data_IF_593912262177
#
_entry.id   IF_593912262177
#
_cell.length_a   1.000
_cell.length_b   1.000
_cell.length_c   1.000
_cell.angle_alpha   90.00
_cell.angle_beta   90.00
_cell.angle_gamma   90.00
#
_symmetry.space_group_name_H-M   'P 1'
#
loop_
_entity.id
_entity.type
_entity.pdbx_description
1 polymer ?
#
# COMPACT_ATOMS: atom_id res chain seq x y z
N UNK A 1 -49.67 -29.55 -50.80
CA UNK A 1 -48.55 -28.18 -50.29
C UNK A 1 -48.70 -28.11 -48.85
N UNK A 2 -46.97 -28.22 -48.57
CA UNK A 2 -46.07 -28.28 -47.58
C UNK A 2 -47.07 -28.11 -46.17
N UNK A 3 -47.18 -28.96 -45.44
CA UNK A 3 -46.95 -28.94 -43.87
C UNK A 3 -45.73 -28.22 -42.86
N UNK A 4 -46.59 -27.05 -42.16
CA UNK A 4 -45.73 -26.42 -41.55
C UNK A 4 -45.87 -26.77 -40.24
N UNK A 5 -44.58 -27.75 -40.10
CA UNK A 5 -44.33 -28.36 -38.78
C UNK A 5 -44.26 -27.28 -37.51
N UNK A 6 -45.10 -26.23 -36.69
CA UNK A 6 -45.00 -25.76 -35.98
C UNK A 6 -44.21 -25.79 -35.01
N UNK A 7 -42.71 -25.64 -34.58
CA UNK A 7 -41.97 -26.06 -33.81
C UNK A 7 -42.67 -25.62 -32.08
N UNK A 8 -42.91 -26.15 -31.50
CA UNK A 8 -43.74 -26.19 -30.01
C UNK A 8 -42.55 -25.86 -29.15
N UNK A 9 -42.47 -24.19 -28.79
CA UNK A 9 -41.43 -23.52 -28.25
C UNK A 9 -41.18 -24.64 -26.92
N UNK A 10 -41.01 -24.88 -26.27
CA UNK A 10 -40.59 -25.35 -24.46
C UNK A 10 -40.77 -24.24 -23.92
N UNK A 11 -41.37 -24.26 -22.93
CA UNK A 11 -41.30 -23.13 -21.96
C UNK A 11 -40.87 -23.83 -20.65
N UNK A 12 -39.61 -22.50 -19.75
CA UNK A 12 -39.14 -23.18 -18.60
C UNK A 12 -40.12 -23.13 -17.51
N UNK A 13 -40.32 -24.07 -16.79
CA UNK A 13 -41.03 -24.15 -15.19
C UNK A 13 -40.73 -22.58 -14.29
N UNK A 14 -41.53 -21.84 -13.74
CA UNK A 14 -41.27 -21.54 -12.60
C UNK A 14 -39.87 -21.93 -11.53
N UNK A 15 -40.40 -23.22 -11.39
CA UNK A 15 -39.56 -24.25 -10.39
C UNK A 15 -37.82 -24.44 -10.64
N UNK A 16 -37.86 -24.40 -11.92
CA UNK A 16 -36.69 -24.50 -12.50
C UNK A 16 -35.85 -23.56 -12.45
N UNK A 17 -36.03 -22.73 -12.82
CA UNK A 17 -36.13 -20.57 -12.57
C UNK A 17 -35.54 -20.95 -10.91
N UNK A 18 -36.60 -21.21 -10.06
CA UNK A 18 -36.43 -20.92 -8.43
C UNK A 18 -35.51 -21.85 -8.06
N UNK A 19 -34.74 -23.16 -8.46
CA UNK A 19 -33.86 -24.21 -8.07
C UNK A 19 -32.79 -22.98 -8.66
N UNK A 20 -32.59 -22.63 -10.36
CA UNK A 20 -31.14 -22.28 -10.38
C UNK A 20 -30.75 -21.08 -9.72
N UNK A 21 -31.70 -19.93 -9.37
CA UNK A 21 -30.97 -18.97 -8.47
C UNK A 21 -31.09 -19.32 -7.16
N UNK A 22 -31.89 -20.21 -6.63
CA UNK A 22 -31.13 -20.89 -5.11
C UNK A 22 -29.87 -21.55 -5.24
N UNK A 23 -29.22 -21.79 -6.19
CA UNK A 23 -28.13 -22.74 -6.37
C UNK A 23 -26.74 -21.27 -6.33
N UNK A 24 -27.54 -20.44 -7.21
CA UNK A 24 -26.48 -19.55 -7.90
C UNK A 24 -26.20 -18.82 -6.54
N UNK A 25 -27.21 -18.59 -5.33
CA UNK A 25 -26.87 -17.74 -4.11
C UNK A 25 -25.84 -18.55 -3.34
N UNK A 26 -26.27 -19.96 -3.33
CA UNK A 26 -25.61 -20.65 -2.36
C UNK A 26 -23.87 -20.56 -2.69
N UNK A 27 -23.90 -21.31 -3.84
CA UNK A 27 -22.51 -20.54 -4.50
C UNK A 27 -21.65 -19.56 -4.21
N UNK A 28 -22.40 -18.31 -4.85
CA UNK A 28 -21.97 -17.13 -4.91
C UNK A 28 -21.78 -16.68 -3.53
N UNK A 29 -22.25 -17.18 -2.51
CA UNK A 29 -22.24 -16.84 -0.53
C UNK A 29 -20.97 -17.59 -0.36
N UNK A 30 -20.60 -18.56 -1.02
CA UNK A 30 -19.64 -19.42 -0.84
C UNK A 30 -18.24 -18.70 -0.73
N UNK A 31 -18.23 -18.44 -2.44
CA UNK A 31 -17.36 -17.79 -2.82
C UNK A 31 -17.06 -16.38 -2.18
N UNK A 32 -17.88 -15.32 -2.21
CA UNK A 32 -17.63 -13.98 -1.82
C UNK A 32 -16.97 -14.75 -0.45
N UNK A 33 -16.70 -14.92 0.54
CA UNK A 33 -15.60 -15.08 1.75
C UNK A 33 -14.06 -15.00 1.55
N UNK A 34 -14.45 -16.00 0.52
CA UNK A 34 -12.64 -16.03 -0.41
C UNK A 34 -12.25 -15.04 -1.15
N UNK A 35 -13.25 -14.35 -1.69
CA UNK A 35 -12.96 -13.10 -2.52
C UNK A 35 -12.60 -11.64 -1.85
N UNK A 36 -12.94 -12.05 -0.73
CA UNK A 36 -13.08 -11.00 0.75
C UNK A 36 -11.45 -11.01 1.44
N UNK A 37 -11.27 -12.19 1.46
CA UNK A 37 -9.51 -12.84 1.96
C UNK A 37 -8.67 -12.74 1.05
N UNK A 38 -8.95 -12.83 -0.57
CA UNK A 38 -8.18 -12.63 -1.10
C UNK A 38 -7.92 -11.06 -1.38
N UNK A 39 -8.65 -10.18 -1.34
CA UNK A 39 -8.40 -8.86 -1.65
C UNK A 39 -7.48 -8.09 -0.64
N UNK A 40 -8.10 -8.55 0.66
CA UNK A 40 -7.41 -8.45 1.69
C UNK A 40 -5.61 -8.26 1.78
N UNK A 41 -5.23 -9.76 1.37
CA UNK A 41 -4.19 -10.35 1.18
C UNK A 41 -3.16 -9.33 -0.09
N UNK A 42 -3.95 -9.43 -0.88
CA UNK A 42 -3.20 -8.44 -2.25
C UNK A 42 -3.45 -7.22 -1.50
N UNK A 43 -4.23 -6.39 -0.75
CA UNK A 43 -3.66 -5.21 -0.78
C UNK A 43 -2.37 -5.01 0.52
N UNK A 44 -2.28 -6.16 1.38
CA UNK A 44 -1.26 -6.19 1.71
C UNK A 44 -0.36 -6.54 1.58
N UNK A 45 -0.05 -7.13 0.58
CA UNK A 45 1.09 -7.48 -0.52
C UNK A 45 1.45 -6.54 -1.27
N UNK A 46 0.97 -5.48 -1.90
CA UNK A 46 1.15 -3.85 -2.56
C UNK A 46 1.38 -2.70 -1.59
N UNK A 47 0.72 -2.85 -0.39
CA UNK A 47 1.63 -1.93 0.52
C UNK A 47 2.93 -2.19 0.98
N UNK A 48 3.04 -3.59 1.15
CA UNK A 48 4.44 -3.97 1.49
C UNK A 48 5.15 -3.71 0.33
N UNK A 49 4.89 -3.72 -1.20
CA UNK A 49 6.09 -3.55 -2.04
C UNK A 49 6.25 -1.52 -1.88
N UNK A 50 4.91 -1.15 -1.88
CA UNK A 50 5.02 0.16 -2.11
C UNK A 50 6.01 0.78 -0.94
N UNK A 51 5.91 0.47 0.44
CA UNK A 51 6.61 0.58 1.60
C UNK A 51 8.56 0.41 1.04
N UNK A 52 8.88 -0.80 0.13
CA UNK A 52 9.92 -1.47 -0.30
C UNK A 52 10.32 -0.28 -0.81
N UNK A 53 9.27 0.11 -2.01
CA UNK A 53 9.80 0.70 -2.73
C UNK A 53 10.38 2.13 -2.30
N UNK A 54 9.37 2.51 -1.69
CA UNK A 54 10.09 4.19 -1.09
C UNK A 54 11.26 3.76 -0.28
N UNK A 55 11.39 2.65 0.44
CA UNK A 55 12.80 2.84 1.08
C UNK A 55 14.03 2.72 -0.15
N UNK A 56 14.06 1.77 -0.90
CA UNK A 56 14.71 1.76 -1.86
C UNK A 56 14.91 3.53 -2.54
N UNK A 57 14.28 4.09 -2.69
CA UNK A 57 13.99 5.55 -3.46
C UNK A 57 14.94 6.36 -2.24
N UNK A 58 14.50 6.10 -0.95
CA UNK A 58 15.30 7.24 0.31
C UNK A 58 16.79 6.80 0.05
N UNK A 59 16.89 5.22 -0.24
CA UNK A 59 18.16 4.70 -0.14
C UNK A 59 19.02 5.59 -1.33
N UNK A 60 18.11 5.39 -2.33
CA UNK A 60 19.23 6.06 -3.81
C UNK A 60 19.33 7.23 -3.83
N UNK A 61 18.33 8.20 -2.97
CA UNK A 61 18.72 9.98 -2.70
C UNK A 61 19.95 9.54 -1.89
N UNK A 62 20.49 9.09 -1.20
CA UNK A 62 21.13 9.25 0.05
C UNK A 62 22.30 8.70 -0.71
N UNK A 63 22.63 7.64 -1.59
CA UNK A 63 23.74 7.33 -3.27
C UNK A 63 23.82 8.76 -4.02
N UNK A 64 22.54 9.10 -3.92
CA UNK A 64 22.95 10.89 -5.30
C UNK A 64 23.29 11.99 -4.53
N UNK A 65 23.02 11.72 -3.13
CA UNK A 65 23.65 12.96 -2.60
C UNK A 65 25.07 13.81 -2.42
N UNK A 66 25.63 14.61 -2.31
CA UNK A 66 26.86 14.73 -2.27
C UNK A 66 27.58 14.91 -0.93
N UNK A 67 27.04 14.58 -0.30
CA UNK A 67 27.39 14.45 1.01
C UNK A 67 26.84 13.20 1.69
N UNK A 68 26.60 12.31 0.46
CA UNK A 68 26.03 10.96 0.96
C UNK A 68 24.65 10.90 2.26
N UNK A 69 24.18 11.67 2.78
CA UNK A 69 23.78 12.38 3.90
C UNK A 69 22.09 12.50 4.15
N UNK A 70 21.36 11.61 4.23
CA UNK A 70 19.47 12.30 4.86
C UNK A 70 19.66 13.18 6.18
N UNK A 71 20.68 14.06 6.17
CA UNK A 71 20.80 14.74 7.55
C UNK A 71 19.81 15.90 7.24
N UNK A 72 19.50 16.59 5.94
CA UNK A 72 18.84 17.53 5.96
C UNK A 72 17.36 16.96 5.80
N UNK A 73 17.06 16.26 5.80
CA UNK A 73 15.57 15.42 5.98
C UNK A 73 14.93 14.53 6.69
N UNK A 74 16.03 14.46 7.98
CA UNK A 74 16.15 14.05 9.55
C UNK A 74 14.62 14.38 10.02
N UNK A 75 13.61 13.81 9.91
CA UNK A 75 12.67 13.71 10.94
C UNK A 75 13.25 13.83 12.50
N UNK A 76 12.52 14.93 13.11
CA UNK A 76 12.96 14.84 14.86
C UNK A 76 12.65 13.84 15.78
N UNK A 77 12.58 12.51 15.07
CA UNK A 77 12.11 11.17 15.78
C UNK A 77 10.35 11.15 16.65
N UNK A 78 10.17 12.34 14.40
CA UNK A 78 8.60 11.74 14.84
C UNK A 78 7.96 11.67 13.45
N UNK A 79 7.12 10.83 13.58
CA UNK A 79 6.58 10.30 12.11
C UNK A 79 5.82 11.26 11.58
N UNK A 80 6.46 11.48 10.38
CA UNK A 80 5.70 12.74 9.10
C UNK A 80 5.29 12.01 8.09
N UNK A 81 4.31 12.49 7.80
CA UNK A 81 3.04 12.22 6.67
C UNK A 81 4.19 12.09 5.16
N UNK A 82 3.80 10.93 4.58
CA UNK A 82 3.96 11.06 2.64
C UNK A 82 3.27 12.12 2.25
N UNK A 83 3.65 13.21 2.63
CA UNK A 83 3.18 14.55 1.58
C UNK A 83 4.27 14.78 0.41
N UNK A 84 3.61 15.15 -0.39
CA UNK A 84 4.46 15.20 -2.00
C UNK A 84 5.22 17.02 -1.35
N UNK A 85 5.14 17.52 -0.60
CA UNK A 85 6.03 18.54 0.20
C UNK A 85 7.41 17.88 1.13
N UNK A 86 6.57 16.92 1.44
CA UNK A 86 7.63 15.87 2.63
C UNK A 86 8.37 15.05 2.17
N UNK A 87 7.91 14.70 0.88
CA UNK A 87 8.84 13.64 -0.12
C UNK A 87 9.28 14.09 -1.35
N UNK A 88 9.86 15.43 -1.22
CA UNK A 88 9.92 16.10 -2.93
C UNK A 88 11.65 15.75 -3.14
N UNK A 89 12.16 15.28 -2.16
CA UNK A 89 13.15 14.70 -2.31
C UNK A 89 13.62 13.28 -3.47
N UNK A 90 12.44 12.64 -3.21
CA UNK A 90 12.20 11.27 -4.00
C UNK A 90 11.57 11.35 -4.83
N UNK A 91 10.66 12.61 -4.83
CA UNK A 91 9.70 12.56 -5.85
C UNK A 91 10.23 13.80 -7.16
N UNK A 92 11.80 13.88 -7.05
CA UNK A 92 12.05 14.82 -8.15
C UNK A 92 12.02 16.23 -8.72
N UNK A 93 11.84 16.96 -7.06
CA UNK A 93 11.31 18.48 -6.95
C UNK A 93 12.64 18.93 -6.50
N UNK A 94 13.31 18.12 -5.84
CA UNK A 94 14.56 18.78 -4.76
C UNK A 94 15.89 18.80 -5.86
N UNK A 95 16.70 20.06 -5.99
CA UNK A 95 17.94 20.29 -6.31
C UNK A 95 19.03 20.18 -5.63
N UNK A 96 20.22 19.43 -5.50
CA UNK A 96 21.06 19.57 -5.12
C UNK A 96 22.52 19.71 -5.97
N UNK A 97 22.73 21.11 -5.32
CA UNK A 97 23.54 22.04 -5.86
C UNK A 97 23.46 22.45 -6.88
N UNK A 98 23.77 22.24 -8.27
CA UNK A 98 23.05 22.70 -9.49
C UNK A 98 22.47 21.66 -10.34
N UNK A 99 22.28 20.36 -10.05
CA UNK A 99 21.81 19.02 -10.78
C UNK A 99 20.06 18.74 -9.96
N UNK A 100 19.24 18.60 -10.78
CA UNK A 100 18.09 18.35 -10.42
C UNK A 100 18.26 16.70 -10.08
N UNK A 101 17.49 16.15 -9.06
CA UNK A 101 17.55 14.86 -8.61
C UNK A 101 16.52 14.14 -9.82
N UNK A 102 16.35 13.29 -10.29
CA UNK A 102 15.49 12.92 -10.68
C UNK A 102 14.27 12.21 -9.93
N UNK A 103 13.68 11.40 -10.69
CA UNK A 103 11.93 10.77 -10.07
C UNK A 103 12.74 9.38 -9.65
N UNK A 104 12.74 9.15 -8.23
CA UNK A 104 13.72 8.35 -7.45
C UNK A 104 12.28 7.00 -6.97
N UNK A 105 11.05 8.08 -6.67
CA UNK A 105 9.79 7.23 -6.29
C UNK A 105 8.70 7.47 -7.03
N UNK A 106 8.41 6.44 -8.12
CA UNK A 106 7.07 6.75 -8.87
C UNK A 106 5.50 6.25 -7.67
N UNK A 107 5.70 7.43 -7.25
CA UNK A 107 3.96 7.22 -6.11
C UNK A 107 2.80 7.62 -6.76
N UNK A 108 1.48 6.73 -6.39
CA UNK A 108 0.62 6.94 -6.80
C UNK A 108 0.30 8.07 -5.93
N UNK A 109 -0.04 9.68 -6.09
CA UNK A 109 -0.31 10.40 -5.13
C UNK A 109 -2.02 10.65 -5.33
N UNK A 110 -2.12 10.79 -4.44
CA UNK A 110 -3.93 11.54 -3.99
C UNK A 110 -4.26 12.12 -2.63
N UNK A 111 -4.65 13.35 -3.76
CA UNK A 111 -4.79 14.57 -2.67
C UNK A 111 -3.52 15.12 -2.14
N UNK A 112 -2.53 15.08 -2.84
CA UNK A 112 -0.74 15.68 -2.24
C UNK A 112 -0.55 14.48 -1.27
N UNK A 113 -1.19 13.49 -0.88
CA UNK A 113 -0.36 12.81 0.06
C UNK A 113 -0.48 11.37 -0.82
N UNK A 114 0.68 10.09 -0.48
CA UNK A 114 0.69 8.62 -1.10
C UNK A 114 0.15 8.03 0.00
N UNK A 115 -1.06 7.56 -0.39
CA UNK A 115 -1.72 6.95 0.67
C UNK A 115 -2.03 5.18 0.19
N UNK A 116 -1.78 4.36 1.28
CA UNK A 116 -1.89 3.00 1.22
C UNK A 116 -3.45 2.65 0.77
N UNK A 117 -3.58 1.37 0.52
CA UNK A 117 -4.56 0.82 -0.26
C UNK A 117 -5.88 0.66 0.70
N UNK A 118 -5.88 1.41 1.73
CA UNK A 118 -6.72 1.53 2.79
C UNK A 118 -7.20 2.73 2.43
N UNK A 119 -6.76 3.53 2.07
CA UNK A 119 -6.96 5.31 1.72
C UNK A 119 -6.49 6.01 3.00
N UNK A 120 -4.84 5.28 3.94
CA UNK A 120 -4.49 6.13 4.98
C UNK A 120 -3.16 6.54 4.32
N UNK A 121 -3.15 7.84 5.00
CA UNK A 121 -1.31 8.59 4.25
C UNK A 121 -0.14 7.29 4.93
N UNK A 122 0.73 7.22 4.33
CA UNK A 122 1.81 6.95 4.51
C UNK A 122 2.48 7.64 5.41
N UNK A 123 3.30 7.12 6.60
CA UNK A 123 4.05 7.75 7.21
C UNK A 123 5.06 7.27 7.42
N UNK A 124 6.68 7.97 7.80
CA UNK A 124 7.94 7.78 7.48
C UNK A 124 8.63 8.23 8.66
N UNK A 125 9.68 8.06 8.98
CA UNK A 125 10.58 8.29 10.08
C UNK A 125 11.85 8.57 9.51
N UNK A 126 12.76 9.33 9.53
CA UNK A 126 14.06 9.31 9.05
C UNK A 126 14.99 9.76 10.61
N UNK A 127 15.48 8.96 10.99
CA UNK A 127 16.18 9.01 12.22
C UNK A 127 18.13 8.69 12.49
N UNK A 128 18.87 9.31 12.82
CA UNK A 128 20.43 9.12 12.56
C UNK A 128 20.61 7.60 13.66
N UNK A 129 21.17 6.96 12.95
CA UNK A 129 21.22 5.48 13.91
C UNK A 129 21.74 5.44 14.84
N UNK A 130 22.82 6.51 15.47
CA UNK A 130 22.64 6.34 16.81
C UNK A 130 21.57 7.02 18.05
N UNK A 131 20.30 7.13 17.68
CA UNK A 131 19.64 8.01 18.15
C UNK A 131 18.19 7.08 17.64
N UNK A 132 17.99 6.03 17.20
CA UNK A 132 17.20 5.32 17.09
C UNK A 132 16.67 4.40 18.36
N UNK A 133 15.76 4.94 19.31
CA UNK A 133 15.27 4.45 20.94
C UNK A 133 15.58 2.70 20.28
N UNK A 134 16.62 2.07 21.89
CA UNK A 134 16.79 0.98 21.27
C UNK A 134 16.25 0.04 21.50
N UNK A 135 14.65 -0.10 21.14
CA UNK A 135 13.39 -0.92 21.56
C UNK A 135 13.16 -2.13 20.04
N UNK A 136 13.93 -1.62 19.14
CA UNK A 136 13.74 -2.36 17.80
C UNK A 136 15.38 -2.48 16.87
N UNK A 137 15.39 -4.00 17.31
CA UNK A 137 16.38 -4.68 16.75
C UNK A 137 17.12 -4.16 15.81
N UNK A 138 18.70 -3.42 16.55
CA UNK A 138 19.57 -2.93 15.52
C UNK A 138 20.99 -4.01 15.68
N UNK A 139 20.48 -4.74 14.50
CA UNK A 139 21.67 -5.69 13.44
C UNK A 139 22.47 -4.30 13.01
N UNK A 140 23.32 -3.53 13.78
CA UNK A 140 24.94 -3.06 13.17
C UNK A 140 25.26 -2.08 12.62
N UNK A 141 25.85 -1.49 12.54
CA UNK A 141 26.50 0.13 12.00
C UNK A 141 26.46 0.18 10.74
N UNK A 142 24.93 0.15 10.07
CA UNK A 142 24.19 -0.24 9.04
C UNK A 142 22.86 0.73 8.98
N UNK A 143 22.74 1.45 8.06
CA UNK A 143 21.42 2.17 8.12
C UNK A 143 20.22 0.65 8.02
N UNK A 144 19.54 1.22 9.29
CA UNK A 144 18.26 0.01 9.87
C UNK A 144 17.08 0.67 9.00
N UNK A 145 16.43 -0.08 8.38
CA UNK A 145 15.50 0.30 7.61
C UNK A 145 14.34 -0.81 8.58
N UNK A 146 12.80 -0.09 8.78
CA UNK A 146 11.90 -0.84 9.76
C UNK A 146 11.00 -0.26 8.80
N UNK A 147 10.00 -1.81 8.42
CA UNK A 147 8.97 -1.40 7.66
C UNK A 147 7.62 -1.35 8.90
N UNK A 148 7.10 -0.66 9.20
CA UNK A 148 5.65 -0.26 10.37
C UNK A 148 4.44 -0.54 9.23
N UNK A 149 4.02 -1.53 9.18
CA UNK A 149 2.54 -1.23 8.75
C UNK A 149 1.60 -1.36 9.96
N UNK A 150 1.44 -0.33 10.52
CA UNK A 150 0.36 -0.01 11.08
C UNK A 150 -1.24 -0.34 10.96
N UNK A 151 -1.62 -1.18 9.79
CA UNK A 151 -2.96 -1.93 9.61
C UNK A 151 -2.99 -3.36 9.43
N UNK A 152 -1.68 -3.88 9.76
CA UNK A 152 -1.70 -5.30 9.56
C UNK A 152 -2.88 -5.83 11.17
N UNK A 153 -2.36 -5.67 11.68
CA UNK A 153 -3.31 -5.89 12.81
C UNK A 153 -3.50 -4.46 13.76
N UNK A 154 -5.09 -4.05 13.51
CA UNK A 154 -5.67 -3.18 14.07
C UNK A 154 -5.00 -2.77 16.18
N UNK A 155 -4.05 -2.14 15.91
CA UNK A 155 -3.86 -1.83 17.93
C UNK A 155 -4.18 -0.03 17.40
N UNK A 156 -5.15 -0.10 18.75
CA UNK A 156 -5.26 1.79 18.65
C UNK A 156 -4.05 2.39 19.13
N UNK A 157 -3.64 3.26 18.61
CA UNK A 157 -2.72 4.33 18.98
C UNK A 157 -2.51 4.20 20.64
N UNK A 158 -3.59 3.83 21.57
CA UNK A 158 -3.38 3.46 23.10
C UNK A 158 -2.50 1.96 23.22
N UNK A 159 -3.16 1.14 22.29
CA UNK A 159 -2.42 0.14 22.65
C UNK A 159 -1.00 -0.11 22.11
N UNK A 160 -0.12 0.83 21.05
CA UNK A 160 0.84 0.98 20.71
C UNK A 160 2.12 1.20 21.59
N UNK A 161 1.60 2.19 22.83
CA UNK A 161 2.82 2.78 23.65
C UNK A 161 3.02 4.22 23.51
N UNK A 162 2.27 4.28 22.19
CA UNK A 162 2.33 6.08 21.72
C UNK A 162 1.73 7.05 22.77
N UNK A 163 2.47 7.73 23.41
CA UNK A 163 1.78 9.00 24.50
C UNK A 163 1.48 10.22 23.32
#
# INVERSE_FOLDING_TARGET
MAGGGGVMKKGFTLIELLVVIGMIAVLTGAASSAVMKARKRSQIARAETETREMTNAILAYENWDEDRSLKKYQTSKSWLKATEGNLAFILGEVTVGQRKVPVLYNASIRRGSIVDPWGTEYEYMISPAGDASDSDDSVGDGLTTFMYLPNLNRLTPQEMGMR
#
